data_IF_883846467229
#
_entry.id   IF_883846467229
#
_cell.length_a   1.000
_cell.length_b   1.000
_cell.length_c   1.000
_cell.angle_alpha   90.00
_cell.angle_beta   90.00
_cell.angle_gamma   90.00
#
_symmetry.space_group_name_H-M   'P 1'
#
loop_
_entity.id
_entity.type
_entity.pdbx_description
1 polymer ?
#
# COMPACT_ATOMS: atom_id res chain seq x y z
N UNK A 1 20.21 4.18 -16.51
CA UNK A 1 19.25 5.00 -15.88
C UNK A 1 18.96 4.30 -14.63
N UNK A 2 18.61 3.55 -13.92
CA UNK A 2 18.73 2.75 -12.54
C UNK A 2 19.46 3.66 -11.50
N UNK A 3 20.73 3.67 -12.15
CA UNK A 3 21.63 4.52 -11.34
C UNK A 3 21.96 5.55 -11.64
N UNK A 4 21.88 6.42 -12.54
CA UNK A 4 22.18 7.68 -13.00
C UNK A 4 20.87 8.65 -12.21
N UNK A 5 19.41 8.35 -12.59
CA UNK A 5 18.40 9.28 -12.21
C UNK A 5 18.62 9.47 -10.35
N UNK A 6 18.86 8.84 -9.58
CA UNK A 6 19.59 8.62 -8.04
C UNK A 6 20.73 9.45 -7.75
N UNK A 7 21.59 9.75 -8.65
CA UNK A 7 22.47 10.17 -8.76
C UNK A 7 22.28 11.97 -9.10
N UNK A 8 21.32 11.99 -10.42
CA UNK A 8 21.07 13.37 -10.80
C UNK A 8 20.02 14.09 -9.39
N UNK A 9 18.86 13.54 -9.12
CA UNK A 9 17.79 13.36 -8.56
C UNK A 9 18.95 14.09 -6.95
N UNK A 10 19.90 13.32 -6.15
CA UNK A 10 20.66 13.78 -5.39
C UNK A 10 21.32 14.75 -5.25
N UNK A 11 21.81 14.78 -6.37
CA UNK A 11 22.97 16.32 -6.98
C UNK A 11 21.85 17.39 -6.92
N UNK A 12 20.73 16.92 -7.38
CA UNK A 12 19.49 18.65 -7.79
C UNK A 12 19.38 18.79 -6.56
N UNK A 13 18.75 18.31 -5.61
CA UNK A 13 18.69 17.93 -4.07
C UNK A 13 19.69 18.97 -3.26
N UNK A 14 20.81 18.51 -3.45
CA UNK A 14 21.94 19.16 -2.60
C UNK A 14 22.51 20.43 -3.08
N UNK A 15 21.48 20.78 -4.45
CA UNK A 15 21.79 22.33 -5.42
C UNK A 15 23.62 22.05 -5.65
N UNK A 16 23.98 21.32 -6.03
CA UNK A 16 25.24 20.57 -6.72
C UNK A 16 25.00 20.53 -8.64
N UNK A 17 23.51 20.07 -8.74
CA UNK A 17 23.12 20.42 -9.84
C UNK A 17 21.91 21.48 -10.16
N UNK A 18 21.60 21.54 -11.02
CA UNK A 18 20.47 23.02 -11.99
C UNK A 18 19.21 22.38 -12.08
N UNK A 19 18.00 22.38 -11.70
CA UNK A 19 16.76 21.28 -11.37
C UNK A 19 16.53 20.85 -12.93
N UNK A 20 16.82 21.98 -14.58
CA UNK A 20 16.67 21.97 -15.64
C UNK A 20 17.70 20.65 -16.48
N UNK A 21 18.80 19.91 -15.63
CA UNK A 21 19.74 19.37 -16.50
C UNK A 21 18.80 17.86 -16.35
N UNK A 22 18.16 17.04 -15.40
CA UNK A 22 17.55 16.33 -15.33
C UNK A 22 16.41 16.23 -17.10
N UNK A 23 15.64 17.44 -17.28
CA UNK A 23 15.16 16.93 -18.84
C UNK A 23 16.05 17.21 -19.57
N UNK A 24 16.75 18.07 -19.41
CA UNK A 24 18.19 17.82 -20.97
C UNK A 24 19.06 16.51 -21.01
N UNK A 25 19.39 16.10 -19.66
CA UNK A 25 19.65 14.66 -20.03
C UNK A 25 18.77 13.74 -20.37
N UNK A 26 17.39 13.45 -19.92
CA UNK A 26 16.27 12.70 -20.69
C UNK A 26 16.27 13.43 -21.92
N UNK A 27 16.16 14.41 -22.33
CA UNK A 27 15.96 14.56 -23.67
C UNK A 27 16.81 13.94 -24.80
N UNK A 28 18.59 14.16 -24.07
CA UNK A 28 19.83 14.35 -25.19
C UNK A 28 19.87 13.07 -25.30
N UNK A 29 19.62 11.82 -23.96
CA UNK A 29 20.66 10.70 -23.42
C UNK A 29 19.31 9.50 -23.39
N UNK A 30 18.68 9.97 -23.00
CA UNK A 30 17.38 8.55 -23.04
C UNK A 30 16.32 8.46 -24.11
N UNK A 31 15.67 9.55 -24.43
CA UNK A 31 14.39 9.50 -25.09
C UNK A 31 14.23 8.92 -26.99
N UNK A 32 15.76 9.82 -26.98
CA UNK A 32 15.89 9.19 -28.84
C UNK A 32 16.66 7.74 -28.66
N UNK A 33 16.56 6.67 -27.52
CA UNK A 33 17.17 5.48 -27.59
C UNK A 33 15.75 4.62 -26.99
N UNK A 34 14.98 5.28 -26.47
CA UNK A 34 13.48 4.30 -26.17
C UNK A 34 12.71 3.38 -27.54
N UNK A 35 12.19 2.45 -27.04
CA UNK A 35 11.81 1.60 -28.55
C UNK A 35 10.28 2.00 -28.67
N UNK A 36 9.77 1.83 -30.00
CA UNK A 36 8.16 2.33 -30.70
C UNK A 36 7.53 0.76 -29.71
N UNK A 37 6.70 1.36 -29.03
CA UNK A 37 5.61 0.96 -28.15
C UNK A 37 5.16 -0.67 -28.68
N UNK A 38 5.06 -0.59 -30.60
CA UNK A 38 4.28 -1.91 -30.86
C UNK A 38 5.23 -2.87 -31.10
N UNK A 39 6.28 -2.47 -30.43
CA UNK A 39 8.01 -3.68 -31.13
C UNK A 39 7.68 -4.30 -29.09
N UNK A 40 7.00 -3.16 -28.33
CA UNK A 40 7.34 -4.22 -27.31
C UNK A 40 6.09 -4.81 -26.75
N UNK A 41 6.46 -6.22 -25.59
CA UNK A 41 5.78 -7.23 -25.01
C UNK A 41 4.98 -6.25 -23.72
N UNK A 42 4.26 -7.14 -23.35
CA UNK A 42 3.42 -6.49 -21.68
C UNK A 42 4.29 -6.14 -20.71
N UNK A 43 6.03 -7.10 -20.95
CA UNK A 43 6.13 -7.31 -19.65
C UNK A 43 7.85 -5.99 -19.55
N UNK A 44 7.96 -5.97 -20.92
CA UNK A 44 8.77 -5.03 -21.40
C UNK A 44 8.02 -3.25 -21.22
N UNK A 45 6.69 -3.70 -21.69
CA UNK A 45 6.26 -1.98 -21.18
C UNK A 45 5.89 -2.01 -19.63
N UNK A 46 5.88 -2.94 -18.82
CA UNK A 46 5.61 -2.97 -17.60
C UNK A 46 7.07 -2.28 -17.03
N UNK A 47 8.11 -2.46 -17.15
CA UNK A 47 9.40 -2.15 -16.71
C UNK A 47 9.86 -0.90 -17.43
N UNK A 48 9.25 -0.68 -18.56
CA UNK A 48 9.46 1.13 -18.86
C UNK A 48 8.61 1.67 -18.56
N UNK A 49 7.33 1.42 -18.04
CA UNK A 49 7.08 2.01 -17.21
C UNK A 49 7.06 2.23 -15.94
N UNK A 50 7.81 1.60 -15.06
CA UNK A 50 8.29 1.46 -14.01
C UNK A 50 9.08 2.83 -14.11
N UNK A 51 10.39 2.12 -15.06
CA UNK A 51 11.46 2.96 -15.36
C UNK A 51 11.13 4.58 -15.73
N UNK A 52 10.00 4.66 -16.50
CA UNK A 52 9.82 6.34 -16.77
C UNK A 52 8.73 6.73 -15.95
N UNK A 53 8.19 6.18 -15.30
CA UNK A 53 7.57 6.47 -14.11
C UNK A 53 8.45 7.34 -12.94
N UNK A 54 9.56 7.04 -12.50
CA UNK A 54 10.42 7.38 -11.88
C UNK A 54 11.71 8.52 -12.55
N UNK A 55 11.74 8.72 -13.50
CA UNK A 55 12.33 10.04 -14.59
C UNK A 55 10.83 11.05 -14.47
N UNK A 56 9.31 10.39 -14.92
CA UNK A 56 8.69 11.51 -14.95
C UNK A 56 7.69 12.54 -13.47
N UNK A 57 8.43 11.33 -12.53
CA UNK A 57 7.84 12.22 -10.98
C UNK A 57 8.99 12.55 -10.71
N UNK A 58 10.21 12.18 -10.86
CA UNK A 58 11.28 13.22 -10.54
C UNK A 58 11.18 14.88 -11.82
N UNK A 59 11.21 14.78 -12.78
CA UNK A 59 10.71 15.68 -13.42
C UNK A 59 9.99 17.04 -13.32
N UNK A 60 8.66 16.03 -12.74
CA UNK A 60 7.44 16.92 -12.12
C UNK A 60 7.92 17.85 -10.63
N UNK A 61 8.53 16.93 -9.85
CA UNK A 61 8.55 17.33 -8.77
C UNK A 61 9.94 18.41 -8.58
N UNK A 62 11.02 18.35 -9.58
CA UNK A 62 12.04 19.34 -10.06
C UNK A 62 11.33 20.95 -10.64
N UNK A 63 10.51 20.26 -11.54
CA UNK A 63 9.61 21.60 -11.79
C UNK A 63 9.01 22.45 -11.37
N UNK A 64 8.16 22.08 -10.53
CA UNK A 64 6.62 22.18 -9.89
C UNK A 64 7.68 22.79 -8.38
N UNK A 65 8.59 22.61 -8.09
CA UNK A 65 9.14 23.03 -6.50
C UNK A 65 10.17 24.38 -7.05
N UNK A 66 10.95 24.32 -8.56
CA UNK A 66 11.79 25.43 -8.82
C UNK A 66 11.27 26.53 -9.86
N UNK A 67 9.61 26.24 -10.47
CA UNK A 67 9.13 27.49 -11.51
C UNK A 67 7.89 28.07 -10.57
N UNK A 68 8.03 29.03 -11.10
CA UNK A 68 7.23 30.13 -9.93
C UNK A 68 5.42 29.69 -11.19
N UNK A 69 4.66 28.94 -10.16
CA UNK A 69 3.16 29.14 -10.75
C UNK A 69 3.08 26.84 -11.28
N UNK A 70 4.56 26.33 -10.99
CA UNK A 70 4.54 25.44 -11.42
C UNK A 70 3.33 23.86 -11.13
N UNK A 71 3.12 24.25 -9.93
CA UNK A 71 2.02 23.39 -9.16
C UNK A 71 0.70 24.28 -9.72
N UNK A 72 0.39 24.79 -10.49
CA UNK A 72 -1.16 25.58 -10.90
C UNK A 72 -0.80 24.64 -12.55
N UNK A 73 -0.18 24.82 -13.11
CA UNK A 73 0.06 23.58 -14.56
C UNK A 73 1.53 22.76 -14.76
N UNK A 74 1.29 21.74 -13.95
CA UNK A 74 2.13 20.25 -13.49
C UNK A 74 2.54 20.10 -14.97
N UNK A 75 1.61 19.97 -15.82
CA UNK A 75 2.11 19.31 -17.23
C UNK A 75 3.00 20.03 -18.20
N UNK A 76 3.06 21.22 -17.53
CA UNK A 76 4.55 21.77 -18.39
C UNK A 76 6.06 21.49 -18.07
N UNK A 77 5.93 20.45 -17.19
CA UNK A 77 7.32 19.48 -16.69
C UNK A 77 7.38 18.60 -17.91
N UNK A 78 6.64 18.52 -18.82
CA UNK A 78 7.18 17.67 -19.82
C UNK A 78 7.18 18.54 -21.16
N UNK A 79 7.24 19.29 -21.58
CA UNK A 79 7.52 20.45 -22.54
C UNK A 79 8.64 20.37 -23.27
N UNK A 80 8.51 19.59 -24.60
CA UNK A 80 10.03 19.72 -25.40
C UNK A 80 10.18 18.20 -24.75
N UNK A 81 9.51 17.48 -24.29
CA UNK A 81 10.43 15.85 -24.30
C UNK A 81 9.31 14.81 -25.28
N UNK A 82 10.10 14.09 -26.22
CA UNK A 82 9.59 14.05 -27.22
C UNK A 82 10.12 12.79 -27.87
N UNK A 83 9.38 11.49 -27.81
CA UNK A 83 10.13 10.10 -28.14
C UNK A 83 9.76 9.26 -29.60
N UNK A 84 10.50 9.37 -30.18
CA UNK A 84 10.35 9.50 -32.08
C UNK A 84 8.91 9.97 -32.83
N UNK A 85 9.32 11.32 -32.50
CA UNK A 85 8.22 12.90 -32.93
C UNK A 85 6.77 12.48 -31.97
N UNK A 86 6.66 11.86 -31.08
CA UNK A 86 5.21 11.64 -30.19
C UNK A 86 5.94 12.18 -28.65
N UNK A 87 4.94 13.25 -27.97
CA UNK A 87 5.14 13.65 -26.86
C UNK A 87 5.27 12.85 -25.82
N UNK A 88 5.86 12.98 -25.01
CA UNK A 88 6.93 11.96 -23.48
C UNK A 88 5.10 11.52 -23.38
N UNK A 89 4.39 12.34 -22.82
CA UNK A 89 3.23 11.94 -22.29
C UNK A 89 2.08 11.00 -22.42
N UNK A 90 2.06 11.48 -23.99
CA UNK A 90 1.61 10.18 -25.17
C UNK A 90 2.28 8.90 -25.51
N UNK A 91 3.80 8.81 -25.24
CA UNK A 91 3.90 7.72 -25.73
C UNK A 91 3.99 7.20 -24.14
N UNK A 92 4.18 7.94 -22.86
CA UNK A 92 3.91 6.80 -21.17
C UNK A 92 2.27 6.49 -21.76
N UNK A 93 1.69 6.87 -21.93
CA UNK A 93 0.29 6.49 -22.15
C UNK A 93 0.36 5.32 -22.75
N UNK A 94 0.51 5.39 -24.19
CA UNK A 94 0.86 4.07 -25.21
C UNK A 94 1.74 2.96 -24.57
N UNK A 95 2.02 3.55 -23.66
CA UNK A 95 2.77 2.11 -22.89
C UNK A 95 2.33 2.14 -21.43
N UNK A 96 1.54 2.23 -21.32
CA UNK A 96 0.62 2.36 -19.72
C UNK A 96 -0.17 1.35 -20.66
N UNK A 97 -1.56 1.91 -21.69
CA UNK A 97 -2.18 0.85 -22.63
C UNK A 97 -1.66 -0.33 -22.79
N UNK A 98 0.05 0.09 -23.28
CA UNK A 98 0.55 -1.85 -23.55
C UNK A 98 0.81 -2.57 -22.62
N UNK A 99 0.96 -2.36 -21.55
CA UNK A 99 1.09 -3.32 -20.20
C UNK A 99 -0.29 -4.09 -20.35
N UNK A 100 -1.47 -4.02 -20.83
CA UNK A 100 -3.18 -4.56 -20.93
C UNK A 100 -3.50 -4.79 -19.83
N UNK A 101 -2.92 -3.53 -18.63
CA UNK A 101 -3.72 -3.92 -17.16
C UNK A 101 -4.39 -2.74 -16.99
N UNK A 102 -4.76 -1.66 -18.05
CA UNK A 102 -5.33 -0.31 -17.54
C UNK A 102 -4.57 0.17 -16.26
N UNK A 103 -3.40 0.51 -16.92
CA UNK A 103 -2.55 1.16 -15.54
C UNK A 103 -2.94 2.53 -16.05
N UNK A 104 -2.77 3.75 -15.43
CA UNK A 104 -2.97 5.25 -15.89
C UNK A 104 -1.49 5.47 -16.78
N UNK A 105 -1.95 7.32 -17.37
CA UNK A 105 -0.99 7.24 -17.75
C UNK A 105 0.00 8.45 -17.04
N UNK A 106 0.54 7.66 -15.79
CA UNK A 106 1.43 8.14 -14.70
C UNK A 106 2.03 7.08 -13.93
N UNK A 107 2.98 7.04 -13.06
CA UNK A 107 3.71 6.32 -12.48
C UNK A 107 2.19 6.37 -11.41
N UNK A 108 2.26 5.02 -10.16
CA UNK A 108 1.03 4.65 -9.52
C UNK A 108 1.60 3.88 -8.76
N UNK A 109 1.04 3.55 -7.69
CA UNK A 109 1.52 2.20 -6.52
C UNK A 109 2.06 0.68 -7.01
N UNK A 110 1.04 0.87 -8.61
CA UNK A 110 1.37 -1.13 -9.19
C UNK A 110 3.13 -0.91 -9.94
N UNK A 111 2.89 0.50 -10.73
CA UNK A 111 4.30 0.96 -11.16
C UNK A 111 5.36 0.94 -10.16
N UNK A 112 5.08 1.59 -9.04
CA UNK A 112 5.76 2.37 -7.67
C UNK A 112 6.79 1.13 -7.32
N UNK A 113 5.67 0.20 -6.70
CA UNK A 113 5.78 -0.37 -5.59
C UNK A 113 5.71 -1.68 -6.33
N UNK A 114 4.49 -2.54 -7.07
CA UNK A 114 4.54 -3.57 -7.17
C UNK A 114 5.31 -4.29 -8.46
N UNK A 115 5.51 -3.89 -9.36
CA UNK A 115 6.30 -3.73 -10.68
C UNK A 115 7.78 -3.67 -9.82
N UNK A 116 7.91 -2.87 -9.63
CA UNK A 116 9.16 -1.99 -9.31
C UNK A 116 10.04 -3.07 -8.15
N UNK A 117 9.56 -3.56 -7.11
CA UNK A 117 10.32 -4.58 -6.20
C UNK A 117 10.16 -5.95 -6.79
N UNK A 118 11.08 -6.47 -6.85
CA UNK A 118 11.18 -7.89 -7.03
C UNK A 118 10.25 -8.94 -6.68
N UNK A 119 9.77 -10.26 -7.15
CA UNK A 119 8.64 -11.12 -6.71
C UNK A 119 8.86 -11.27 -5.10
N UNK A 120 7.86 -11.38 -4.89
CA UNK A 120 8.06 -12.10 -3.17
C UNK A 120 7.06 -13.32 -3.45
N UNK A 121 7.17 -14.15 -2.54
CA UNK A 121 6.19 -15.26 -1.69
C UNK A 121 6.36 -14.96 -0.69
N UNK A 122 4.74 -15.50 -0.33
CA UNK A 122 4.61 -15.53 1.16
C UNK A 122 4.48 -17.21 1.35
N UNK A 123 5.11 -17.81 1.92
CA UNK A 123 5.28 -19.33 2.40
C UNK A 123 4.72 -19.48 3.87
N UNK A 124 4.32 -20.42 4.03
CA UNK A 124 3.74 -21.04 5.41
C UNK A 124 4.49 -22.31 6.05
N UNK A 125 5.45 -22.12 6.20
CA UNK A 125 6.51 -23.40 6.44
C UNK A 125 6.93 -23.69 4.90
N UNK A 126 6.73 -25.08 4.37
CA UNK A 126 6.94 -25.65 3.36
C UNK A 126 5.67 -25.44 2.21
N UNK A 127 4.50 -24.74 2.86
CA UNK A 127 3.55 -24.50 1.74
C UNK A 127 3.72 -22.63 1.19
N UNK A 128 3.45 -22.75 -0.40
CA UNK A 128 3.35 -21.32 -0.75
C UNK A 128 2.03 -21.03 -0.90
N UNK A 129 1.91 -19.91 0.03
CA UNK A 129 0.45 -19.29 0.14
C UNK A 129 0.37 -18.01 -0.73
N UNK A 130 1.24 -17.10 -1.64
CA UNK A 130 0.81 -16.45 -2.50
C UNK A 130 2.08 -16.38 -3.67
N UNK A 131 2.09 -15.60 -4.53
CA UNK A 131 2.63 -14.97 -5.17
C UNK A 131 2.83 -13.60 -5.62
N UNK A 132 3.21 -12.74 -5.28
CA UNK A 132 3.37 -11.21 -5.76
C UNK A 132 4.57 -10.67 -6.66
N UNK A 133 4.24 -10.98 -8.19
CA UNK A 133 5.22 -10.88 -9.22
C UNK A 133 6.11 -9.35 -9.04
N UNK A 134 6.80 -8.98 -9.62
CA UNK A 134 7.64 -8.12 -10.00
C UNK A 134 8.01 -8.02 -11.12
N UNK A 135 8.30 -6.79 -11.95
CA UNK A 135 8.38 -7.02 -13.18
C UNK A 135 10.16 -7.03 -13.54
N UNK A 136 10.62 -6.91 -12.44
CA UNK A 136 12.55 -7.31 -12.34
C UNK A 136 12.98 -8.41 -11.79
N UNK A 137 13.78 -8.90 -12.21
CA UNK A 137 14.55 -10.60 -11.44
C UNK A 137 15.99 -10.70 -11.06
N UNK A 138 16.38 -8.78 -11.55
CA UNK A 138 17.49 -8.40 -10.96
C UNK A 138 18.09 -8.20 -10.01
N UNK A 139 17.23 -8.43 -9.00
CA UNK A 139 17.56 -7.88 -7.51
C UNK A 139 17.40 -6.96 -7.10
N UNK A 140 17.36 -5.60 -8.14
CA UNK A 140 17.23 -4.30 -7.89
C UNK A 140 16.19 -3.68 -7.57
N UNK A 141 16.13 -2.51 -6.63
CA UNK A 141 15.17 -1.96 -6.41
C UNK A 141 15.38 -0.38 -6.61
N UNK A 142 14.41 -0.25 -8.23
CA UNK A 142 14.71 1.26 -8.21
C UNK A 142 13.78 1.98 -7.18
N UNK A 143 14.69 3.48 -6.95
CA UNK A 143 14.39 4.36 -6.03
C UNK A 143 14.50 5.93 -6.64
N UNK A 144 14.26 6.47 -6.02
CA UNK A 144 14.18 8.02 -6.43
C UNK A 144 15.97 9.03 -6.23
N UNK A 145 16.60 8.56 -5.00
CA UNK A 145 17.47 8.68 -4.64
C UNK A 145 18.66 7.98 -4.05
N UNK A 146 18.20 6.87 -4.44
CA UNK A 146 19.59 5.55 -4.44
C UNK A 146 19.48 5.06 -2.81
N UNK A 147 18.86 5.30 -1.98
CA UNK A 147 19.18 5.51 -0.43
C UNK A 147 18.44 4.22 -0.41
N UNK A 148 19.20 3.47 1.20
CA UNK A 148 18.87 2.23 1.52
C UNK A 148 17.95 2.14 1.80
N UNK A 149 17.68 3.59 2.91
CA UNK A 149 16.26 3.82 3.13
C UNK A 149 15.15 3.59 2.63
N UNK A 150 15.08 4.47 1.42
CA UNK A 150 13.98 3.98 0.30
C UNK A 150 14.02 2.92 -0.23
N UNK A 151 14.95 2.17 -0.95
CA UNK A 151 14.82 0.82 -0.93
C UNK A 151 13.61 0.10 0.07
N UNK A 152 14.18 -0.19 1.07
CA UNK A 152 13.92 -0.69 2.15
C UNK A 152 12.57 -0.08 2.89
N UNK A 153 11.86 0.97 2.61
CA UNK A 153 10.57 1.31 2.42
C UNK A 153 9.53 0.73 1.43
N UNK A 154 10.31 0.67 0.04
CA UNK A 154 9.38 0.06 -1.20
C UNK A 154 9.20 -1.43 -0.97
N UNK A 155 10.14 -2.51 -0.65
CA UNK A 155 10.46 -3.85 -0.17
C UNK A 155 9.50 -4.01 1.17
N UNK A 156 9.36 -2.83 2.45
CA UNK A 156 8.55 -3.24 3.00
C UNK A 156 6.76 -2.82 2.50
N UNK A 157 6.32 -2.23 1.76
CA UNK A 157 5.38 -2.08 1.10
C UNK A 157 4.99 -3.20 0.26
N UNK A 158 5.46 -3.32 -0.21
CA UNK A 158 5.48 -5.01 -1.21
C UNK A 158 4.97 -6.46 -0.55
N UNK A 159 5.85 -6.26 0.54
CA UNK A 159 6.06 -7.48 1.82
C UNK A 159 4.63 -7.65 2.03
N UNK A 160 3.83 -6.13 2.65
CA UNK A 160 2.22 -6.17 3.12
C UNK A 160 1.70 -6.47 2.40
N UNK A 161 1.75 -5.71 1.09
CA UNK A 161 0.59 -6.18 0.02
C UNK A 161 0.63 -7.59 -0.45
N UNK A 162 1.78 -8.50 -0.58
CA UNK A 162 2.38 -9.56 -0.68
C UNK A 162 1.32 -10.39 0.26
N UNK A 163 1.32 -10.45 1.82
CA UNK A 163 0.70 -10.62 2.86
C UNK A 163 -0.63 -11.00 2.60
N UNK A 164 -1.15 -9.49 2.14
CA UNK A 164 -2.31 -8.89 2.16
C UNK A 164 -2.91 -9.79 1.23
N UNK A 165 -2.52 -9.77 0.29
CA UNK A 165 -2.36 -11.20 -0.93
C UNK A 165 -2.70 -12.18 -0.43
N UNK A 166 -1.81 -12.81 0.03
CA UNK A 166 -2.17 -14.21 0.98
C UNK A 166 -3.37 -14.66 2.16
N UNK A 167 -3.55 -13.41 2.58
CA UNK A 167 -4.91 -13.30 2.99
C UNK A 167 -6.07 -13.34 2.59
N UNK A 168 -6.48 -12.31 1.43
CA UNK A 168 -7.26 -12.43 0.86
C UNK A 168 -7.54 -13.65 -0.10
N UNK A 169 -6.53 -14.70 -0.96
CA UNK A 169 -6.45 -15.66 -1.67
C UNK A 169 -7.38 -16.96 -0.52
N UNK A 170 -7.09 -16.75 1.27
CA UNK A 170 -7.55 -17.58 1.85
C UNK A 170 -9.06 -17.43 2.56
N UNK A 171 -9.36 -15.90 2.20
CA UNK A 171 -10.73 -16.37 3.09
C UNK A 171 -11.48 -15.54 1.64
N UNK A 172 -11.28 -14.80 0.21
CA UNK A 172 -12.34 -15.04 -0.90
C UNK A 172 -12.81 -15.96 -0.77
N UNK A 173 -12.29 -16.97 -1.12
CA UNK A 173 -13.38 -18.29 -1.38
C UNK A 173 -14.35 -18.61 -0.28
N UNK A 174 -14.31 -17.86 1.12
CA UNK A 174 -15.13 -18.08 2.04
C UNK A 174 -16.59 -17.32 1.35
N UNK A 175 -16.49 -16.14 0.55
CA UNK A 175 -17.59 -15.65 0.16
C UNK A 175 -19.13 -16.24 -0.59
N UNK A 176 -18.80 -17.75 -0.68
CA UNK A 176 -19.53 -18.59 -1.12
C UNK A 176 -19.35 -20.31 -0.76
N UNK A 177 -18.75 -20.11 0.53
CA UNK A 177 -18.74 -21.32 1.38
C UNK A 177 -19.01 -21.22 2.56
N UNK A 178 -19.56 -22.14 3.56
CA UNK A 178 -20.06 -21.97 4.60
C UNK A 178 -19.11 -21.79 5.65
N UNK A 179 -19.28 -20.84 6.93
CA UNK A 179 -18.73 -20.00 7.55
C UNK A 179 -17.74 -20.58 8.70
N UNK A 180 -18.47 -22.02 9.03
CA UNK A 180 -18.22 -22.33 10.65
C UNK A 180 -18.27 -23.51 10.32
N UNK A 181 -17.63 -24.45 9.27
CA UNK A 181 -17.14 -25.67 9.08
C UNK A 181 -15.60 -25.39 9.56
N UNK A 182 -14.83 -26.84 9.30
CA UNK A 182 -13.44 -26.94 9.79
C UNK A 182 -12.69 -26.28 9.11
N UNK A 183 -12.74 -26.70 7.51
CA UNK A 183 -11.93 -25.88 6.61
C UNK A 183 -12.07 -24.14 6.51
N UNK A 184 -13.17 -23.79 6.79
CA UNK A 184 -13.34 -22.47 6.65
C UNK A 184 -12.46 -21.73 8.40
N UNK A 185 -12.81 -22.55 9.39
CA UNK A 185 -11.74 -22.15 10.56
C UNK A 185 -10.39 -22.44 10.46
N UNK A 186 -10.33 -23.23 9.46
CA UNK A 186 -8.85 -23.50 9.23
C UNK A 186 -8.08 -22.26 8.67
N UNK A 187 -9.00 -21.74 7.44
CA UNK A 187 -8.39 -20.95 6.99
C UNK A 187 -8.24 -19.33 7.69
N UNK A 188 -9.41 -19.14 8.10
CA UNK A 188 -9.57 -18.12 9.56
C UNK A 188 -8.42 -18.47 10.22
N UNK A 189 -8.15 -18.67 10.93
CA UNK A 189 -6.64 -19.44 11.55
C UNK A 189 -5.54 -18.79 11.17
N UNK A 190 -4.99 -19.44 9.16
CA UNK A 190 -4.19 -18.99 8.38
C UNK A 190 -3.93 -17.76 8.50
N UNK A 191 -4.96 -16.98 8.03
CA UNK A 191 -5.46 -15.46 7.67
C UNK A 191 -4.96 -15.09 9.05
N UNK A 192 -5.35 -15.05 10.10
CA UNK A 192 -5.21 -14.58 11.55
C UNK A 192 -3.90 -14.63 11.83
N UNK A 193 -3.20 -15.40 11.61
CA UNK A 193 -1.23 -15.81 11.85
C UNK A 193 -0.65 -14.89 10.35
N UNK A 194 -1.15 -14.74 9.42
CA UNK A 194 -0.54 -13.97 8.31
C UNK A 194 -0.67 -12.58 8.84
N UNK A 195 -2.38 -11.53 8.96
CA UNK A 195 -1.93 -10.71 9.45
C UNK A 195 -0.98 -10.16 10.89
N UNK A 196 -0.95 -11.52 11.73
CA UNK A 196 0.15 -10.84 12.47
C UNK A 196 1.02 -10.78 12.58
N UNK A 197 2.08 -11.59 11.28
CA UNK A 197 2.97 -11.14 10.94
C UNK A 197 3.13 -10.23 10.59
N UNK A 198 2.03 -9.64 9.57
CA UNK A 198 2.63 -8.22 8.49
C UNK A 198 2.25 -7.36 9.83
N UNK A 199 2.06 -7.35 10.79
CA UNK A 199 1.68 -6.37 12.02
C UNK A 199 3.02 -6.00 12.69
N UNK A 200 4.00 -7.56 12.88
CA UNK A 200 5.23 -7.88 13.11
C UNK A 200 6.42 -7.59 12.13
N UNK A 201 6.07 -7.31 10.70
CA UNK A 201 6.88 -6.37 9.74
C UNK A 201 7.05 -4.95 10.03
N UNK A 202 5.63 -4.56 10.36
CA UNK A 202 5.57 -2.82 10.41
C UNK A 202 6.21 -2.48 11.48
N UNK A 203 6.21 -2.99 12.95
CA UNK A 203 6.35 -2.91 14.20
C UNK A 203 7.91 -3.48 14.14
N UNK A 204 8.61 -4.30 13.11
CA UNK A 204 10.42 -4.78 12.97
C UNK A 204 10.22 -3.42 12.46
N UNK A 205 9.92 -2.74 11.55
CA UNK A 205 10.42 -2.04 10.64
C UNK A 205 10.38 -0.44 11.31
N UNK A 206 9.35 -0.30 12.74
CA UNK A 206 9.69 1.48 12.60
C UNK A 206 10.44 0.69 13.84
N UNK A 207 11.23 -0.07 14.41
CA UNK A 207 11.86 -0.51 15.48
C UNK A 207 13.63 -0.25 14.67
N UNK A 208 13.43 -0.56 13.77
CA UNK A 208 14.78 -0.17 13.02
C UNK A 208 15.91 1.06 13.11
N UNK A 209 16.90 1.19 13.09
CA UNK A 209 17.51 2.15 12.99
C UNK A 209 17.33 3.68 11.57
N UNK A 210 17.53 4.88 11.94
CA UNK A 210 16.79 6.03 10.85
C UNK A 210 17.79 5.29 9.27
N UNK A 211 18.92 5.01 9.30
CA UNK A 211 19.67 4.37 8.23
C UNK A 211 18.59 3.21 7.63
N UNK A 212 18.26 2.22 8.36
CA UNK A 212 17.80 0.88 7.74
C UNK A 212 16.09 0.73 7.63
N UNK A 213 16.09 1.77 7.49
CA UNK A 213 14.35 2.21 7.74
C UNK A 213 14.05 3.36 6.64
N UNK A 214 13.85 4.71 7.34
CA UNK A 214 13.94 5.80 6.47
C UNK A 214 13.95 7.02 7.76
N UNK A 215 14.73 7.97 7.33
CA UNK A 215 14.97 9.05 8.27
C UNK A 215 13.46 10.07 8.25
N UNK A 216 12.36 10.04 9.08
CA UNK A 216 11.33 11.01 9.08
C UNK A 216 11.51 12.23 8.57
N UNK A 217 12.39 12.87 8.39
CA UNK A 217 13.19 13.81 7.65
C UNK A 217 13.08 13.84 6.27
N UNK A 218 13.51 12.87 5.52
CA UNK A 218 14.02 12.22 4.35
C UNK A 218 12.82 12.22 3.76
N UNK A 219 11.97 11.04 4.58
CA UNK A 219 10.13 10.93 3.88
C UNK A 219 10.09 11.90 4.00
N UNK A 220 9.30 13.28 4.58
CA UNK A 220 9.21 14.48 4.42
C UNK A 220 9.87 15.29 3.38
N UNK A 221 10.47 15.23 3.50
CA UNK A 221 11.38 16.62 2.39
C UNK A 221 11.89 15.81 1.59
N UNK A 222 12.38 14.77 1.36
CA UNK A 222 12.66 14.11 -0.09
C UNK A 222 11.85 12.99 -0.75
N UNK A 223 11.17 11.84 -0.02
CA UNK A 223 10.67 10.66 -0.52
C UNK A 223 9.44 11.31 -1.19
N UNK A 224 8.98 12.22 -0.18
CA UNK A 224 7.18 11.87 0.03
C UNK A 224 6.83 13.06 -1.18
N UNK A 225 8.18 13.97 -1.32
CA UNK A 225 7.75 15.13 -2.72
C UNK A 225 7.64 15.09 -3.70
N UNK A 226 8.59 13.14 -4.29
CA UNK A 226 8.26 13.20 -5.46
C UNK A 226 6.88 12.67 -5.96
N UNK A 227 5.69 12.33 -5.31
CA UNK A 227 4.20 11.94 -5.23
C UNK A 227 3.69 13.11 -5.85
N UNK A 228 4.31 13.94 -6.41
CA UNK A 228 3.11 14.85 -7.18
C UNK A 228 2.32 14.95 -8.59
N UNK A 229 1.63 15.83 -8.58
CA UNK A 229 0.89 15.82 -9.91
C UNK A 229 1.29 15.79 -11.63
N UNK A 230 1.03 15.01 -12.19
CA UNK A 230 1.57 14.96 -13.65
C UNK A 230 0.92 15.71 -13.82
N UNK A 231 -0.66 15.78 -14.08
CA UNK A 231 -2.27 16.55 -14.74
C UNK A 231 -2.42 17.22 -13.67
N UNK A 232 -3.27 17.87 -13.84
CA UNK A 232 -4.48 18.66 -12.86
C UNK A 232 -5.26 17.61 -12.58
N UNK A 233 -5.48 17.13 -11.36
CA UNK A 233 -6.41 16.34 -10.78
C UNK A 233 -6.10 14.69 -10.79
N UNK A 234 -5.07 14.51 -11.07
CA UNK A 234 -4.67 13.44 -11.47
C UNK A 234 -4.40 12.83 -9.82
N UNK A 235 -4.21 11.59 -9.73
CA UNK A 235 -4.02 10.59 -8.60
C UNK A 235 -2.55 10.16 -8.26
N UNK A 236 -1.48 10.67 -6.94
CA UNK A 236 -0.35 10.34 -6.94
C UNK A 236 0.24 9.14 -6.39
N UNK A 237 1.02 8.62 -6.46
CA UNK A 237 1.00 7.06 -6.21
C UNK A 237 1.24 7.39 -4.47
N UNK A 238 0.17 6.50 -3.87
CA UNK A 238 0.26 6.15 -2.39
C UNK A 238 0.23 4.84 -1.71
N UNK A 239 0.46 4.57 -0.36
CA UNK A 239 0.02 3.16 -0.23
C UNK A 239 -0.99 3.23 0.32
N UNK A 240 -1.70 4.20 0.04
CA UNK A 240 -3.46 3.73 0.25
C UNK A 240 -4.09 3.34 -1.50
N UNK A 241 -3.43 2.86 -1.88
CA UNK A 241 -3.75 2.38 -3.45
C UNK A 241 -3.39 1.04 -3.46
N UNK A 242 -2.68 0.26 -2.27
CA UNK A 242 -2.77 -0.94 -1.95
C UNK A 242 -4.05 -1.53 -2.16
N UNK A 243 -4.18 -2.54 -3.48
CA UNK A 243 -5.30 -2.95 -3.68
C UNK A 243 -6.04 -3.93 -2.84
N UNK A 244 -4.82 -4.44 -2.47
CA UNK A 244 -5.48 -5.78 -1.27
C UNK A 244 -5.65 -5.15 0.12
N UNK A 245 -5.39 -4.36 0.77
CA UNK A 245 -5.81 -3.61 2.16
C UNK A 245 -7.28 -3.42 1.34
N UNK A 246 -7.60 -2.64 0.24
CA UNK A 246 -8.85 -2.22 -0.13
C UNK A 246 -9.93 -3.34 -0.26
N UNK A 247 -9.67 -4.62 -1.21
CA UNK A 247 -10.21 -5.50 -1.15
C UNK A 247 -10.70 -6.01 0.24
N UNK A 248 -10.12 -6.39 1.26
CA UNK A 248 -9.83 -6.89 2.50
C UNK A 248 -10.59 -6.00 3.18
N UNK A 249 -11.13 -4.82 3.33
CA UNK A 249 -11.83 -3.86 4.17
C UNK A 249 -13.27 -4.36 3.22
N UNK A 250 -13.72 -4.64 2.34
CA UNK A 250 -14.93 -4.94 2.22
C UNK A 250 -15.02 -6.49 1.98
N UNK A 251 -13.70 -7.43 2.51
CA UNK A 251 -14.18 -8.43 2.48
C UNK A 251 -14.89 -9.22 4.38
N UNK A 252 -14.08 -8.20 5.14
CA UNK A 252 -14.30 -8.01 6.85
C UNK A 252 -15.12 -7.07 6.95
N UNK A 253 -15.78 -6.01 6.05
CA UNK A 253 -16.25 -5.14 6.61
C UNK A 253 -16.13 -3.95 7.43
N UNK A 254 -16.52 -2.57 6.91
CA UNK A 254 -15.63 -1.37 7.53
C UNK A 254 -17.06 -0.40 7.54
N UNK A 255 -17.10 -0.20 8.85
CA UNK A 255 -18.53 0.54 9.18
C UNK A 255 -17.78 2.18 9.46
N UNK A 256 -17.36 2.63 8.04
CA UNK A 256 -17.25 3.94 7.91
C UNK A 256 -18.27 4.59 7.21
N UNK A 257 -19.26 5.81 7.46
CA UNK A 257 -19.88 6.17 6.56
C UNK A 257 -19.22 7.17 5.13
N UNK A 258 -19.57 6.37 3.81
CA UNK A 258 -18.66 7.06 2.71
C UNK A 258 -17.77 6.21 2.37
N UNK A 259 -17.31 5.86 3.07
CA UNK A 259 -15.71 4.90 2.49
C UNK A 259 -15.95 4.57 1.18
N UNK A 260 -16.84 3.66 0.76
CA UNK A 260 -17.26 3.12 -0.57
C UNK A 260 -16.81 3.86 -1.54
N UNK A 261 -17.11 5.40 -1.58
CA UNK A 261 -17.13 7.29 -1.88
C UNK A 261 -15.82 7.11 -2.04
N UNK A 262 -15.28 7.32 -1.07
CA UNK A 262 -13.73 7.26 -0.98
C UNK A 262 -12.81 6.49 -1.71
N UNK A 263 -13.38 5.31 -1.75
CA UNK A 263 -12.57 4.31 -2.75
C UNK A 263 -12.43 4.32 -4.05
N UNK A 264 -14.01 4.69 -4.48
CA UNK A 264 -14.10 4.84 -5.89
C UNK A 264 -13.58 5.68 -6.53
N UNK A 265 -13.40 7.27 -5.49
CA UNK A 265 -12.07 7.97 -5.79
C UNK A 265 -10.95 7.44 -6.28
N UNK A 266 -10.55 6.51 -5.53
CA UNK A 266 -8.90 6.13 -6.03
C UNK A 266 -9.40 5.26 -7.84
N UNK A 267 -10.18 4.53 -8.03
CA UNK A 267 -10.03 3.92 -8.89
C UNK A 267 -9.08 4.53 -10.24
N UNK A 268 -9.46 5.56 -10.43
CA UNK A 268 -8.10 6.23 -11.98
C UNK A 268 -7.04 5.51 -11.71
N UNK A 269 -6.49 5.57 -10.34
CA UNK A 269 -4.89 5.02 -10.14
C UNK A 269 -4.43 3.89 -10.17
N UNK A 270 -5.75 3.07 -10.04
CA UNK A 270 -5.89 1.45 -10.26
C UNK A 270 -5.33 0.47 -11.48
N UNK A 271 -5.11 -0.72 -11.34
CA UNK A 271 -5.28 -1.12 -12.64
C UNK A 271 -6.89 -1.98 -12.63
N UNK A 272 -7.20 -2.01 -14.22
CA UNK A 272 -8.21 -2.61 -14.39
C UNK A 272 -9.04 -4.02 -13.43
N UNK A 273 -8.30 -4.86 -13.79
CA UNK A 273 -8.77 -6.09 -12.26
C UNK A 273 -8.98 -5.91 -11.42
N UNK A 274 -8.23 -4.56 -10.28
CA UNK A 274 -8.60 -4.60 -9.06
C UNK A 274 -9.52 -3.58 -8.85
N UNK A 275 -9.65 -2.57 -9.81
CA UNK A 275 -11.17 -1.77 -9.86
C UNK A 275 -12.77 -2.94 -10.06
N UNK A 276 -12.23 -4.12 -10.80
CA UNK A 276 -13.69 -4.94 -11.04
C UNK A 276 -13.65 -5.87 -9.82
N UNK A 277 -12.42 -6.35 -8.87
CA UNK A 277 -12.68 -7.10 -7.66
C UNK A 277 -13.10 -6.44 -6.93
N UNK A 278 -12.79 -5.00 -6.40
CA UNK A 278 -13.09 -4.59 -5.49
C UNK A 278 -14.57 -4.04 -5.85
N UNK A 279 -15.34 -3.67 -6.99
CA UNK A 279 -16.52 -3.33 -7.21
C UNK A 279 -17.37 -4.34 -6.79
N UNK A 280 -16.96 -5.57 -7.08
CA UNK A 280 -17.66 -6.97 -7.00
C UNK A 280 -17.63 -6.88 -5.67
N UNK A 281 -16.69 -6.58 -4.59
CA UNK A 281 -16.97 -7.31 -3.01
C UNK A 281 -17.86 -5.65 -2.31
N UNK A 282 -17.43 -4.74 -2.99
CA UNK A 282 -18.20 -3.61 -2.80
C UNK A 282 -19.65 -3.77 -2.85
N UNK A 283 -20.43 -4.85 -3.57
CA UNK A 283 -21.57 -5.10 -3.96
C UNK A 283 -22.33 -6.33 -3.50
N UNK A 284 -21.51 -7.15 -2.66
CA UNK A 284 -21.85 -8.07 -1.70
C UNK A 284 -21.49 -8.10 -0.27
N UNK A 285 -22.60 -9.10 0.35
CA UNK A 285 -22.13 -9.00 1.96
C UNK A 285 -21.23 -9.35 2.67
N UNK A 286 -20.22 -8.98 3.48
CA UNK A 286 -19.39 -8.98 3.80
C UNK A 286 -19.12 -10.30 4.43
N UNK A 287 -18.13 -11.03 4.84
CA UNK A 287 -17.44 -12.78 5.61
C UNK A 287 -18.03 -12.03 6.99
N UNK A 288 -18.50 -10.99 7.93
CA UNK A 288 -18.99 -10.76 9.09
C UNK A 288 -20.56 -10.79 8.87
N UNK A 289 -20.49 -10.35 7.84
CA UNK A 289 -22.18 -10.06 8.14
C UNK A 289 -23.25 -11.64 7.35
N UNK A 290 -22.41 -12.54 6.88
CA UNK A 290 -22.72 -13.65 6.24
C UNK A 290 -22.94 -14.95 7.30
N UNK A 291 -21.85 -14.42 8.18
CA UNK A 291 -21.29 -15.03 9.62
C UNK A 291 -22.90 -15.33 10.25
N UNK A 292 -22.93 -13.94 10.79
CA UNK A 292 -24.43 -14.04 11.41
C UNK A 292 -25.61 -14.35 10.76
N UNK A 293 -25.53 -13.92 9.29
CA UNK A 293 -26.50 -14.77 9.18
C UNK A 293 -26.92 -16.43 9.07
N UNK A 294 -26.07 -16.74 8.57
CA UNK A 294 -25.73 -18.76 8.97
C UNK A 294 -25.94 -18.84 10.44
N UNK A 295 -25.79 -18.02 11.27
CA UNK A 295 -25.96 -17.93 13.00
C UNK A 295 -27.62 -17.56 13.22
N UNK A 296 -28.52 -17.28 12.42
CA UNK A 296 -29.35 -16.43 12.44
C UNK A 296 -29.68 -15.10 13.56
N UNK A 297 -28.26 -14.71 13.82
CA UNK A 297 -28.12 -13.46 14.80
C UNK A 297 -28.29 -12.34 13.96
N UNK A 298 -29.32 -10.91 14.49
CA UNK A 298 -28.59 -9.56 14.42
C UNK A 298 -27.73 -9.05 15.20
N UNK A 299 -27.31 -8.25 14.86
CA UNK A 299 -26.16 -7.77 14.88
C UNK A 299 -26.20 -6.34 16.06
N UNK A 300 -27.41 -5.94 16.03
CA UNK A 300 -27.97 -5.01 17.46
C UNK A 300 -28.05 -5.27 18.45
N UNK A 301 -28.35 -6.76 18.28
CA UNK A 301 -28.90 -8.10 19.27
C UNK A 301 -27.60 -8.39 20.12
N UNK A 302 -26.54 -8.59 18.83
CA UNK A 302 -24.97 -8.98 19.32
C UNK A 302 -24.60 -8.02 20.60
N UNK A 303 -24.64 -6.58 19.87
CA UNK A 303 -23.98 -5.19 20.60
C UNK A 303 -24.50 -5.46 21.75
N UNK A 304 -26.05 -5.68 22.07
CA UNK A 304 -26.31 -5.78 23.60
C UNK A 304 -26.85 -7.08 24.18
N UNK A 305 -26.66 -7.86 23.80
CA UNK A 305 -26.60 -9.03 24.37
C UNK A 305 -25.64 -9.45 25.81
N UNK A 306 -26.46 -9.77 27.03
CA UNK A 306 -25.72 -10.33 28.45
C UNK A 306 -24.34 -10.87 28.23
N UNK A 307 -23.77 -11.10 29.00
CA UNK A 307 -22.52 -11.86 28.82
C UNK A 307 -22.55 -13.43 28.70
N UNK A 308 -23.79 -13.60 29.78
CA UNK A 308 -24.13 -15.56 29.96
C UNK A 308 -24.46 -15.47 28.58
N UNK A 309 -25.54 -14.72 27.42
CA UNK A 309 -25.58 -15.12 26.40
C UNK A 309 -24.09 -15.38 25.59
N UNK A 310 -23.60 -14.25 25.45
CA UNK A 310 -22.06 -13.94 24.73
C UNK A 310 -21.32 -15.69 24.81
N UNK A 311 -21.85 -15.91 26.17
CA UNK A 311 -20.59 -17.14 26.79
C UNK A 311 -21.74 -18.42 26.09
N UNK A 312 -22.37 -18.33 26.11
CA UNK A 312 -23.25 -19.59 25.07
C UNK A 312 -23.70 -19.22 24.22
N UNK A 313 -23.18 -18.79 23.49
CA UNK A 313 -23.04 -18.62 22.04
C UNK A 313 -21.59 -18.84 21.60
N UNK A 314 -20.66 -18.45 22.02
CA UNK A 314 -19.28 -19.22 21.94
C UNK A 314 -19.08 -20.27 22.09
N UNK A 315 -20.00 -21.20 23.40
CA UNK A 315 -20.02 -22.70 23.12
C UNK A 315 -20.79 -23.57 22.66
N UNK A 316 -22.19 -22.80 21.86
CA UNK A 316 -22.22 -23.67 20.91
C UNK A 316 -21.97 -23.16 19.69
N UNK A 317 -20.85 -22.59 19.69
CA UNK A 317 -20.02 -22.27 18.21
C UNK A 317 -18.90 -21.84 18.40
N UNK A 318 -17.68 -22.62 18.60
CA UNK A 318 -16.83 -22.26 19.35
C UNK A 318 -15.73 -22.02 17.78
N UNK A 319 -15.90 -21.87 16.47
CA UNK A 319 -15.31 -20.91 15.82
C UNK A 319 -15.24 -19.68 15.39
N UNK A 320 -16.86 -19.31 16.08
CA UNK A 320 -16.84 -17.71 16.46
C UNK A 320 -15.71 -16.86 17.04
N UNK A 321 -15.05 -17.76 18.12
CA UNK A 321 -13.44 -17.10 18.51
C UNK A 321 -12.59 -16.58 17.64
N UNK A 322 -12.73 -18.05 16.52
CA UNK A 322 -11.07 -17.71 15.25
C UNK A 322 -11.53 -16.74 14.32
N UNK A 323 -13.19 -16.53 14.22
CA UNK A 323 -13.70 -15.31 13.92
C UNK A 323 -13.08 -14.05 13.91
N UNK A 324 -13.78 -13.88 15.44
CA UNK A 324 -13.05 -12.63 16.35
C UNK A 324 -11.77 -12.19 16.09
N UNK A 325 -11.20 -13.30 16.35
CA UNK A 325 -9.44 -13.20 16.52
C UNK A 325 -8.88 -12.65 15.07
N UNK A 326 -9.34 -13.16 13.85
CA UNK A 326 -9.25 -12.47 12.69
C UNK A 326 -9.71 -11.10 12.36
N UNK A 327 -10.75 -10.87 12.86
CA UNK A 327 -10.92 -9.06 13.05
C UNK A 327 -10.23 -8.48 13.93
N UNK A 328 -10.09 -9.32 15.34
CA UNK A 328 -9.32 -8.59 16.29
C UNK A 328 -7.66 -8.14 15.82
N UNK A 329 -7.20 -8.64 14.84
CA UNK A 329 -5.85 -9.22 14.61
C UNK A 329 -5.93 -7.90 13.30
N UNK A 330 -6.81 -7.66 12.21
CA UNK A 330 -6.81 -6.29 11.33
C UNK A 330 -6.78 -5.37 11.66
N UNK A 331 -7.39 -5.27 12.75
CA UNK A 331 -7.75 -4.02 13.30
C UNK A 331 -6.47 -3.62 14.14
N UNK A 332 -5.28 -4.58 14.65
CA UNK A 332 -4.00 -4.47 15.62
C UNK A 332 -3.40 -3.93 14.42
N UNK A 333 -3.54 -4.65 13.06
CA UNK A 333 -2.56 -4.54 12.16
C UNK A 333 -2.72 -3.20 11.42
N UNK A 334 -3.53 -2.91 11.31
CA UNK A 334 -4.13 -1.53 11.21
C UNK A 334 -3.72 -0.45 11.95
N UNK A 335 -3.95 -0.53 13.37
CA UNK A 335 -3.16 0.02 14.09
C UNK A 335 -1.56 0.44 14.13
N UNK A 336 -0.76 -0.85 13.91
CA UNK A 336 0.62 -0.55 13.61
C UNK A 336 0.68 -0.08 11.82
N UNK A 337 -0.31 -0.10 11.08
CA UNK A 337 -0.16 0.76 9.89
C UNK A 337 -0.49 2.51 10.01
N UNK A 338 -1.17 2.82 11.03
CA UNK A 338 -1.24 4.14 11.53
C UNK A 338 -0.13 4.50 12.71
N UNK A 339 0.27 3.57 13.80
CA UNK A 339 1.53 3.80 13.88
C UNK A 339 2.83 4.24 12.72
N UNK A 340 3.20 3.63 12.33
CA UNK A 340 3.90 4.05 10.88
C UNK A 340 3.42 5.27 10.44
N UNK A 341 2.29 5.54 9.92
CA UNK A 341 1.97 7.01 9.28
C UNK A 341 2.14 8.14 10.27
N UNK A 342 1.81 7.91 11.56
CA UNK A 342 2.21 8.81 12.91
C UNK A 342 3.84 9.24 13.13
N UNK A 343 4.52 8.24 13.04
CA UNK A 343 6.10 8.16 12.85
C UNK A 343 6.46 8.83 12.13
N UNK A 344 6.41 8.63 11.13
CA UNK A 344 7.19 8.94 9.44
C UNK A 344 6.14 10.13 8.88
N UNK A 345 5.32 10.60 9.15
CA UNK A 345 4.53 11.40 8.58
C UNK A 345 3.93 13.00 9.71
N UNK A 346 3.01 12.39 10.73
CA UNK A 346 1.83 13.35 10.94
C UNK A 346 2.77 13.75 12.41
N UNK A 347 3.49 12.79 12.91
CA UNK A 347 3.97 13.27 14.12
C UNK A 347 5.12 14.53 13.74
N UNK A 348 6.35 13.99 12.72
CA UNK A 348 7.12 15.15 12.70
C UNK A 348 6.65 17.06 12.18
N UNK A 349 5.21 16.09 11.26
CA UNK A 349 4.76 17.67 10.77
C UNK A 349 4.31 18.33 11.79
N UNK A 350 3.38 17.76 12.79
CA UNK A 350 2.94 18.46 14.03
C UNK A 350 4.14 19.14 14.69
N UNK A 351 5.22 18.76 14.96
CA UNK A 351 6.31 19.29 15.80
C UNK A 351 6.90 20.60 15.42
N UNK A 352 6.66 20.51 13.31
CA UNK A 352 6.90 21.10 12.67
C UNK A 352 5.80 22.78 12.84
N UNK A 353 4.84 22.44 13.11
CA UNK A 353 3.60 23.28 13.05
C UNK A 353 4.10 24.14 14.83
N UNK A 354 3.87 23.13 15.36
CA UNK A 354 4.02 23.93 17.06
C UNK A 354 5.42 24.95 17.05
N UNK A 355 6.56 24.88 16.33
CA UNK A 355 7.84 24.88 15.98
C UNK A 355 7.57 26.19 15.66
N UNK A 356 6.45 26.90 14.47
CA UNK A 356 6.31 27.48 13.57
C UNK A 356 7.12 27.84 12.10
N UNK A 357 7.53 26.19 12.04
CA UNK A 357 7.78 25.89 11.11
C UNK A 357 7.11 25.85 9.57
N UNK A 358 5.77 25.44 9.85
CA UNK A 358 4.89 25.40 8.98
C UNK A 358 4.85 23.81 7.89
N UNK A 359 3.90 24.16 6.82
CA UNK A 359 3.76 23.48 5.83
C UNK A 359 4.67 23.62 4.15
N UNK A 360 5.76 23.73 4.62
CA UNK A 360 6.60 24.43 3.35
C UNK A 360 6.80 23.60 2.35
N UNK A 361 6.60 21.84 2.37
CA UNK A 361 6.76 21.25 1.04
C UNK A 361 6.13 21.61 -0.05
N UNK A 362 6.69 20.90 -1.49
CA UNK A 362 5.93 20.15 -2.59
C UNK A 362 4.64 19.80 -2.17
N UNK A 363 4.64 18.84 -1.52
CA UNK A 363 3.36 17.99 -1.13
C UNK A 363 3.40 17.87 -0.29
N UNK A 364 1.87 18.46 0.39
CA UNK A 364 1.91 18.51 1.81
C UNK A 364 1.59 17.77 2.58
N UNK A 365 2.31 17.55 4.32
CA UNK A 365 2.79 16.62 4.69
C UNK A 365 1.59 16.85 6.25
N UNK A 366 0.30 17.34 5.83
CA UNK A 366 -0.77 17.63 6.72
C UNK A 366 -1.79 16.07 6.28
N UNK A 367 -1.66 16.00 5.43
CA UNK A 367 -2.61 14.89 4.60
C UNK A 367 -1.66 13.54 3.94
N UNK A 368 -2.12 12.43 3.74
CA UNK A 368 -1.70 11.67 2.73
C UNK A 368 -1.67 12.30 0.93
N UNK A 369 -1.00 11.65 -0.18
CA UNK A 369 -1.20 12.29 -0.98
C UNK A 369 -3.01 12.23 -1.99
N UNK A 370 -3.43 11.49 -1.13
CA UNK A 370 -4.83 10.80 -1.75
C UNK A 370 -5.90 11.49 -0.91
N UNK A 371 -5.46 12.31 0.00
CA UNK A 371 -5.74 13.49 0.99
C UNK A 371 -6.41 12.79 2.49
N UNK A 372 -6.39 11.74 2.22
CA UNK A 372 -6.61 10.70 4.46
C UNK A 372 -5.50 11.76 4.96
N UNK A 373 -6.30 12.41 5.68
CA UNK A 373 -5.37 12.98 6.93
C UNK A 373 -5.35 11.76 7.96
N UNK A 374 -4.71 12.29 9.34
CA UNK A 374 -4.23 11.66 10.35
C UNK A 374 -6.00 11.62 11.26
N UNK A 375 -6.99 12.67 11.39
CA UNK A 375 -7.84 11.65 11.96
C UNK A 375 -8.58 11.04 11.17
N UNK A 376 -8.72 11.28 9.95
CA UNK A 376 -9.80 10.13 8.89
C UNK A 376 -8.81 8.75 9.42
N UNK A 377 -7.53 8.36 9.13
CA UNK A 377 -6.52 7.26 9.48
C UNK A 377 -6.96 6.76 10.91
N UNK A 378 -7.13 7.76 11.69
CA UNK A 378 -7.72 7.12 13.22
C UNK A 378 -8.86 6.98 13.30
N UNK A 379 -9.80 7.53 12.63
CA UNK A 379 -11.41 6.93 12.19
C UNK A 379 -11.73 5.42 11.79
N UNK A 380 -10.79 5.40 10.80
CA UNK A 380 -10.92 4.25 9.91
C UNK A 380 -10.04 3.32 10.53
N UNK A 381 -8.97 3.26 11.40
CA UNK A 381 -8.58 2.22 12.51
C UNK A 381 -9.57 1.89 13.88
N UNK A 382 -10.15 3.11 14.24
CA UNK A 382 -11.29 2.92 15.29
C UNK A 382 -12.62 2.06 14.32
N UNK A 383 -12.84 2.12 13.52
CA UNK A 383 -14.44 1.56 12.35
C UNK A 383 -13.54 -0.03 12.12
N UNK A 384 -12.40 -0.47 11.77
CA UNK A 384 -11.79 -1.99 12.02
C UNK A 384 -11.71 -2.16 13.33
N UNK A 385 -12.10 -1.51 14.68
CA UNK A 385 -11.88 -2.45 16.14
C UNK A 385 -13.19 -2.39 16.33
N UNK A 386 -14.08 -1.31 16.16
CA UNK A 386 -15.74 -1.20 16.48
C UNK A 386 -16.36 -2.54 14.93
N UNK A 387 -15.63 -3.56 15.01
CA UNK A 387 -15.97 -4.79 13.71
C UNK A 387 -17.68 -5.48 14.62
N UNK A 388 -17.89 -5.87 13.67
CA UNK A 388 -19.24 -6.96 13.97
C UNK A 388 -19.43 -7.75 15.31
N UNK A 389 -18.26 -8.11 15.49
CA UNK A 389 -18.14 -9.34 16.31
C UNK A 389 -17.60 -8.64 17.58
N UNK A 390 -17.45 -7.78 17.76
CA UNK A 390 -16.23 -7.01 19.10
C UNK A 390 -16.90 -7.13 19.90
N UNK A 391 -18.30 -7.41 20.36
CA UNK A 391 -19.22 -7.53 21.71
C UNK A 391 -18.70 -9.03 22.16
N UNK A 392 -18.32 -10.11 21.53
CA UNK A 392 -17.97 -11.16 21.80
C UNK A 392 -16.75 -11.11 22.66
N UNK A 393 -15.31 -9.93 22.85
CA UNK A 393 -14.55 -9.24 23.82
C UNK A 393 -14.95 -9.53 25.31
N UNK A 394 -16.36 -8.87 25.67
CA UNK A 394 -16.39 -9.33 27.06
C UNK A 394 -16.87 -10.77 27.46
N UNK A 395 -16.88 -11.57 26.61
CA UNK A 395 -17.18 -13.10 27.13
C UNK A 395 -16.11 -13.84 27.05
N UNK A 396 -14.65 -13.49 26.20
CA UNK A 396 -13.17 -14.15 25.74
C UNK A 396 -12.69 -13.70 27.17
N UNK A 397 -11.42 -15.12 27.23
CA UNK A 397 -10.42 -14.61 28.61
C UNK A 397 -9.46 -13.49 27.73
N UNK A 398 -9.25 -13.05 28.37
CA UNK A 398 -8.44 -11.61 28.60
C UNK A 398 -6.95 -12.64 28.19
N UNK A 399 -6.36 -12.24 26.99
CA UNK A 399 -5.01 -12.65 26.11
C UNK A 399 -4.01 -11.90 27.45
N UNK A 400 -3.09 -12.74 28.06
CA UNK A 400 -2.39 -12.55 29.21
C UNK A 400 -1.57 -11.98 28.23
N UNK A 401 -0.53 -10.91 28.26
CA UNK A 401 0.80 -10.33 27.28
C UNK A 401 0.66 -11.58 26.37
N UNK A 402 1.35 -11.56 25.25
CA UNK A 402 1.97 -12.32 24.53
C UNK A 402 3.40 -11.71 24.83
N UNK A 403 4.38 -13.02 25.42
CA UNK A 403 5.70 -13.48 25.75
C UNK A 403 6.07 -13.43 23.88
N UNK A 404 6.79 -12.53 23.14
CA UNK A 404 7.95 -12.16 22.26
C UNK A 404 8.15 -13.43 21.84
N UNK A 405 7.90 -14.50 20.77
CA UNK A 405 8.95 -15.45 20.25
C UNK A 405 9.83 -15.01 19.95
N UNK A 406 10.54 -15.82 20.07
CA UNK A 406 12.53 -16.02 20.05
C UNK A 406 12.81 -15.59 18.92
N UNK A 407 13.91 -14.56 19.25
CA UNK A 407 14.34 -14.02 17.93
C UNK A 407 15.31 -15.11 17.04
N UNK A 408 14.38 -15.32 15.74
CA UNK A 408 15.81 -15.96 14.61
C UNK A 408 15.43 -14.93 13.49
N UNK A 409 16.17 -14.05 13.09
CA UNK A 409 15.88 -13.25 11.96
C UNK A 409 17.71 -14.11 11.20
N UNK A 410 16.83 -14.51 10.17
CA UNK A 410 17.88 -14.46 9.30
C UNK A 410 17.36 -13.89 7.75
N UNK A 411 17.66 -13.25 7.15
CA UNK A 411 17.62 -12.50 5.92
C UNK A 411 18.58 -12.82 5.11
N UNK A 412 18.31 -13.89 3.90
CA UNK A 412 18.83 -13.78 2.67
C UNK A 412 17.90 -14.46 1.90
N UNK A 413 17.79 -13.33 0.56
CA UNK A 413 16.91 -13.62 -0.67
C UNK A 413 16.29 -14.93 -0.68
N UNK A 414 15.46 -14.69 -0.31
CA UNK A 414 13.99 -15.76 -0.31
C UNK A 414 13.01 -15.41 1.15
N UNK A 415 12.28 -14.83 1.19
CA UNK A 415 11.59 -13.80 2.12
C UNK A 415 10.23 -15.10 2.72
N UNK A 416 11.31 -15.71 3.91
CA UNK A 416 10.41 -17.28 4.21
C UNK A 416 9.89 -16.55 5.70
N UNK A 417 8.22 -16.09 5.66
CA UNK A 417 7.73 -15.72 7.03
C UNK A 417 7.26 -17.24 7.76
N UNK A 418 8.38 -17.13 8.72
CA UNK A 418 7.97 -18.27 9.47
C UNK A 418 7.09 -18.14 11.04
N UNK A 419 5.92 -18.83 10.61
CA UNK A 419 4.93 -18.57 11.67
C UNK A 419 5.23 -20.16 12.54
N UNK A 420 5.31 -19.96 13.84
CA UNK A 420 5.62 -20.91 14.99
C UNK A 420 4.22 -21.38 15.44
N UNK A 421 3.81 -22.26 15.39
CA UNK A 421 2.36 -23.10 15.11
C UNK A 421 1.92 -23.16 16.57
#
# INVERSE_FOLDING_TARGET
MDDELPRLNSAILHGDAPPGLLADQVREELLRYLPEVDGLDAEQAKQLVVRLGFVGASMARHHQEWNAGGKADPERAFDGLVVAERPFREYFAALADRTGEGHCPRDSFASLVRWNVGTVEVRRGNELMAVLPGAFDDGRIRSYTGTPGEESFFLLVKQGEAVELAVNELLGPLGEAPLLGDDAIDRVRAATGLIEAMRRLFIDFAARPPEQSMPAEHFLDVFRQFAVHWTRDDIPPSGALDPEALKRDFLLGIDLAGYDHHVRRLFPALLDGERQEIEKLMGRPTLPERLLDELDLDEADLRTAPIAELHGLIGHHPGLVDWYRLLAAHARAAGAHLMLSKKFLFKPQRQRDDAGQGDRPLVSNRAGTTGMNEMFLERLTQARRDHTLAPLRAALPRETGEKPPGTEVRSGRSVSVALVG
#
